data_IF_009004362613
#
_entry.id   IF_009004362613
#
_cell.length_a   1.000
_cell.length_b   1.000
_cell.length_c   1.000
_cell.angle_alpha   90.00
_cell.angle_beta   90.00
_cell.angle_gamma   90.00
#
_symmetry.space_group_name_H-M   'P 1'
#
loop_
_entity.id
_entity.type
_entity.pdbx_description
1 polymer ?
#
# COMPACT_ATOMS: atom_id res chain seq x y z
N UNK A 1 8.31 4.37 -10.57
CA UNK A 1 6.98 4.52 -9.96
C UNK A 1 6.64 5.97 -9.72
N UNK A 2 5.34 6.23 -9.75
CA UNK A 2 4.67 7.51 -9.79
C UNK A 2 4.77 8.44 -8.58
N UNK A 3 4.65 7.96 -7.36
CA UNK A 3 5.32 8.48 -6.19
C UNK A 3 5.28 7.31 -5.26
N UNK A 4 5.84 6.16 -5.59
CA UNK A 4 5.96 5.12 -4.61
C UNK A 4 4.72 4.66 -3.85
N UNK A 5 3.63 4.51 -4.55
CA UNK A 5 2.44 4.28 -3.79
C UNK A 5 1.58 3.23 -4.34
N UNK A 6 0.83 2.69 -3.43
CA UNK A 6 0.01 1.52 -3.78
C UNK A 6 -1.39 2.03 -3.71
N UNK A 7 -2.30 1.77 -4.68
CA UNK A 7 -3.70 2.19 -4.44
C UNK A 7 -4.55 0.93 -4.36
N UNK A 8 -5.50 0.90 -3.41
CA UNK A 8 -6.54 -0.10 -3.23
C UNK A 8 -7.51 -0.14 -4.37
N UNK A 9 -7.95 -1.37 -4.68
CA UNK A 9 -8.94 -1.53 -5.72
C UNK A 9 -10.36 -1.27 -5.31
N UNK A 10 -10.72 -1.32 -4.05
CA UNK A 10 -12.16 -1.33 -3.67
C UNK A 10 -12.86 -0.02 -4.15
N UNK A 11 -12.25 1.14 -4.05
CA UNK A 11 -13.00 2.40 -4.24
C UNK A 11 -12.77 2.81 -5.65
N UNK A 12 -11.49 2.71 -6.16
CA UNK A 12 -11.27 3.16 -7.50
C UNK A 12 -11.42 2.09 -8.60
N UNK A 13 -10.75 0.94 -8.34
CA UNK A 13 -10.75 -0.26 -9.19
C UNK A 13 -10.49 0.11 -10.62
N UNK A 14 -9.35 0.78 -10.89
CA UNK A 14 -8.99 0.84 -12.30
C UNK A 14 -8.03 -0.19 -12.83
N UNK A 15 -6.96 -0.43 -12.16
CA UNK A 15 -6.06 -1.58 -12.24
C UNK A 15 -5.43 -1.97 -10.91
N UNK A 16 -5.74 -1.30 -9.78
CA UNK A 16 -4.80 -0.94 -8.73
C UNK A 16 -4.24 -2.21 -8.13
N UNK A 17 -5.10 -3.22 -8.03
CA UNK A 17 -4.99 -4.46 -7.31
C UNK A 17 -3.76 -5.26 -7.68
N UNK A 18 -3.27 -5.89 -6.57
CA UNK A 18 -2.14 -6.85 -6.42
C UNK A 18 -0.79 -6.25 -6.71
N UNK A 19 -0.83 -4.91 -6.88
CA UNK A 19 0.36 -4.14 -7.20
C UNK A 19 1.42 -4.16 -6.14
N UNK A 20 1.08 -4.21 -4.85
CA UNK A 20 2.02 -4.23 -3.77
C UNK A 20 2.83 -5.49 -3.94
N UNK A 21 2.25 -6.62 -4.34
CA UNK A 21 2.98 -7.90 -4.16
C UNK A 21 4.19 -7.85 -5.07
N UNK A 22 3.92 -7.40 -6.28
CA UNK A 22 4.87 -7.00 -7.29
C UNK A 22 5.73 -5.84 -6.96
N UNK A 23 5.23 -4.74 -6.36
CA UNK A 23 6.17 -3.68 -6.09
C UNK A 23 7.18 -4.21 -5.17
N UNK A 24 6.76 -5.03 -4.27
CA UNK A 24 7.60 -5.58 -3.21
C UNK A 24 8.80 -6.26 -3.75
N UNK A 25 8.57 -7.36 -4.51
CA UNK A 25 9.68 -8.16 -4.94
C UNK A 25 10.57 -7.24 -5.76
N UNK A 26 9.91 -6.50 -6.64
CA UNK A 26 10.61 -5.83 -7.69
C UNK A 26 11.30 -4.57 -7.26
N UNK A 27 10.69 -3.77 -6.41
CA UNK A 27 11.22 -2.53 -5.83
C UNK A 27 12.44 -2.85 -5.07
N UNK A 28 12.39 -3.93 -4.32
CA UNK A 28 13.43 -4.46 -3.52
C UNK A 28 14.68 -4.71 -4.31
N UNK A 29 14.49 -5.53 -5.35
CA UNK A 29 15.56 -6.03 -6.15
C UNK A 29 16.26 -4.90 -6.78
N UNK A 30 15.41 -4.00 -7.34
CA UNK A 30 15.84 -2.86 -8.09
C UNK A 30 16.49 -1.74 -7.28
N UNK A 31 15.84 -1.40 -6.16
CA UNK A 31 16.13 -0.20 -5.41
C UNK A 31 15.82 -0.30 -3.85
N UNK A 32 16.50 0.45 -3.00
CA UNK A 32 16.32 0.57 -1.51
C UNK A 32 15.38 1.75 -1.08
N UNK A 33 14.14 1.52 -0.61
CA UNK A 33 13.07 2.36 -1.14
C UNK A 33 11.86 2.08 -0.28
N UNK A 34 10.73 2.61 -0.46
CA UNK A 34 9.77 2.75 0.59
C UNK A 34 8.56 3.10 -0.19
N UNK A 35 7.41 2.95 0.37
CA UNK A 35 6.16 3.23 -0.30
C UNK A 35 5.22 3.73 0.74
N UNK A 36 4.10 4.21 0.28
CA UNK A 36 2.90 4.55 1.03
C UNK A 36 1.78 3.71 0.36
N UNK A 37 1.12 2.81 1.04
CA UNK A 37 -0.15 2.23 0.53
C UNK A 37 -1.52 2.99 0.91
N UNK A 38 -2.21 3.51 -0.08
CA UNK A 38 -3.50 4.21 -0.05
C UNK A 38 -4.67 3.23 -0.27
N UNK A 39 -5.23 2.85 0.83
CA UNK A 39 -6.25 1.81 0.94
C UNK A 39 -7.29 2.21 1.93
N UNK A 40 -8.56 1.80 1.67
CA UNK A 40 -9.54 2.87 1.53
C UNK A 40 -9.81 3.55 2.85
N UNK A 41 -10.19 4.85 2.74
CA UNK A 41 -10.81 5.48 3.88
C UNK A 41 -12.10 4.90 4.26
N UNK A 42 -12.96 4.66 3.23
CA UNK A 42 -14.33 4.21 3.19
C UNK A 42 -14.59 2.79 3.65
N UNK A 43 -13.84 1.72 3.27
CA UNK A 43 -14.15 0.41 3.85
C UNK A 43 -13.26 -0.02 5.03
N UNK A 44 -11.99 0.34 4.95
CA UNK A 44 -10.87 -0.10 5.75
C UNK A 44 -10.59 -1.57 5.50
N UNK A 45 -10.99 -2.10 4.31
CA UNK A 45 -10.92 -3.56 4.08
C UNK A 45 -9.60 -3.89 3.39
N UNK A 46 -9.35 -3.14 2.28
CA UNK A 46 -8.14 -3.34 1.46
C UNK A 46 -6.93 -3.06 2.39
N UNK A 47 -7.03 -2.08 3.25
CA UNK A 47 -5.93 -1.73 4.16
C UNK A 47 -5.58 -2.83 5.18
N UNK A 48 -6.63 -3.43 5.81
CA UNK A 48 -6.40 -4.51 6.78
C UNK A 48 -5.76 -5.70 6.06
N UNK A 49 -6.18 -5.95 4.79
CA UNK A 49 -5.56 -6.95 3.96
C UNK A 49 -4.10 -6.65 3.64
N UNK A 50 -3.73 -5.40 3.49
CA UNK A 50 -2.32 -5.03 3.31
C UNK A 50 -1.42 -5.48 4.45
N UNK A 51 -1.85 -5.29 5.67
CA UNK A 51 -1.08 -5.70 6.86
C UNK A 51 -0.86 -7.21 6.79
N UNK A 52 -1.93 -7.98 6.46
CA UNK A 52 -1.78 -9.43 6.33
C UNK A 52 -0.79 -9.82 5.20
N UNK A 53 -0.86 -9.15 4.06
CA UNK A 53 0.01 -9.48 2.90
C UNK A 53 1.46 -9.24 3.22
N UNK A 54 1.71 -8.09 3.89
CA UNK A 54 3.10 -7.73 4.11
C UNK A 54 3.79 -8.75 5.04
N UNK A 55 3.03 -9.22 6.02
CA UNK A 55 3.53 -10.29 6.92
C UNK A 55 3.85 -11.57 6.13
N UNK A 56 2.93 -11.92 5.23
CA UNK A 56 3.01 -13.20 4.50
C UNK A 56 4.25 -13.33 3.65
N UNK A 57 4.69 -12.26 3.02
CA UNK A 57 5.94 -12.20 2.21
C UNK A 57 7.05 -11.29 2.80
N UNK A 58 8.31 -11.69 2.72
CA UNK A 58 9.47 -11.20 3.49
C UNK A 58 10.26 -10.03 2.86
N UNK A 59 9.65 -9.43 1.85
CA UNK A 59 10.18 -8.44 0.90
C UNK A 59 10.60 -7.23 1.73
N UNK A 60 10.02 -7.01 2.91
CA UNK A 60 9.57 -5.69 3.33
C UNK A 60 10.85 -4.97 3.75
N UNK A 61 10.82 -4.08 4.68
CA UNK A 61 11.56 -4.16 5.92
C UNK A 61 10.61 -3.99 7.10
N UNK A 62 9.71 -3.00 6.99
CA UNK A 62 8.73 -2.66 8.05
C UNK A 62 7.41 -2.19 7.50
N UNK A 63 6.29 -2.31 8.27
CA UNK A 63 5.15 -1.45 8.04
C UNK A 63 4.50 -0.80 9.26
N UNK A 64 4.13 0.52 9.13
CA UNK A 64 3.42 1.19 10.22
C UNK A 64 2.53 2.27 9.58
N UNK A 65 1.53 2.81 10.21
CA UNK A 65 0.61 3.80 9.72
C UNK A 65 1.30 5.10 9.35
N UNK A 66 0.59 5.98 8.61
CA UNK A 66 0.80 7.38 8.86
C UNK A 66 -0.26 7.93 9.78
N UNK A 67 0.13 8.67 10.83
CA UNK A 67 -0.77 9.31 11.78
C UNK A 67 -1.09 10.66 11.18
N UNK A 68 -1.61 10.67 9.99
CA UNK A 68 -2.79 11.40 9.53
C UNK A 68 -3.98 10.43 9.57
N UNK A 69 -3.79 9.27 10.27
CA UNK A 69 -4.75 8.15 10.29
C UNK A 69 -5.97 8.71 10.91
N UNK A 70 -5.86 9.45 12.04
CA UNK A 70 -6.96 9.91 12.83
C UNK A 70 -7.86 10.77 11.94
N UNK A 71 -7.28 11.61 11.12
CA UNK A 71 -7.93 12.43 10.10
C UNK A 71 -8.44 11.70 8.83
N UNK A 72 -7.66 10.76 8.29
CA UNK A 72 -8.02 10.17 6.98
C UNK A 72 -8.29 8.65 6.98
N UNK A 73 -7.46 7.94 7.69
CA UNK A 73 -7.28 6.50 7.67
C UNK A 73 -7.07 5.90 6.31
N UNK A 74 -6.47 6.61 5.35
CA UNK A 74 -6.13 5.92 4.12
C UNK A 74 -4.76 5.28 4.01
N UNK A 75 -3.86 5.38 4.98
CA UNK A 75 -2.51 5.70 4.60
C UNK A 75 -1.55 4.74 5.37
N UNK A 76 -0.94 3.80 4.73
CA UNK A 76 0.03 2.90 5.41
C UNK A 76 1.46 3.17 4.96
N UNK A 77 2.42 3.39 5.87
CA UNK A 77 3.75 3.83 5.45
C UNK A 77 4.65 2.59 5.50
N UNK A 78 5.23 2.17 4.41
CA UNK A 78 5.71 0.78 4.30
C UNK A 78 7.15 0.82 3.72
N UNK A 79 8.13 0.26 4.39
CA UNK A 79 9.52 0.53 3.96
C UNK A 79 10.18 -0.73 3.53
N UNK A 80 10.88 -0.74 2.35
CA UNK A 80 11.35 -1.98 1.75
C UNK A 80 12.86 -1.94 1.81
N UNK A 81 13.54 -3.02 2.31
CA UNK A 81 15.00 -2.81 2.54
C UNK A 81 15.43 -1.42 3.16
N UNK A 82 14.78 -1.00 4.25
CA UNK A 82 15.07 0.21 5.08
C UNK A 82 16.56 0.24 5.65
#
# INVERSE_FOLDING_TARGET
SHMKLVLAKNTRKSDAKSVELEDLYHEFSEDKRSIFYFAPTNAHKDMLKAVDFFKEKGHTAYLDEVRVSTDEKDFLYELHII
#
